data_IF_299292276557
#
_entry.id   IF_299292276557
#
_cell.length_a   1.000
_cell.length_b   1.000
_cell.length_c   1.000
_cell.angle_alpha   90.00
_cell.angle_beta   90.00
_cell.angle_gamma   90.00
#
_symmetry.space_group_name_H-M   'P 1'
#
loop_
_entity.id
_entity.type
_entity.pdbx_description
1 polymer ?
#
# COMPACT_ATOMS: atom_id res chain seq x y z
N UNK A 1 -0.88 61.27 28.19
CA UNK A 1 -0.45 61.02 27.12
C UNK A 1 0.24 59.73 27.21
N UNK A 2 0.37 58.60 26.75
CA UNK A 2 1.27 57.06 26.27
C UNK A 2 0.52 56.06 26.53
N UNK A 3 -0.49 55.74 26.09
CA UNK A 3 -0.65 53.43 26.43
C UNK A 3 -1.53 53.68 25.00
N UNK A 4 -0.52 53.23 24.17
CA UNK A 4 -1.06 53.15 22.64
C UNK A 4 0.15 52.37 21.40
N UNK A 5 0.38 51.33 21.74
CA UNK A 5 1.87 50.44 21.24
C UNK A 5 2.16 49.36 21.41
N UNK A 6 1.77 48.56 22.37
CA UNK A 6 1.84 47.05 22.14
C UNK A 6 0.86 45.75 21.71
N UNK A 7 0.14 46.57 20.90
CA UNK A 7 -0.49 45.63 19.97
C UNK A 7 -0.89 45.37 18.56
N UNK A 8 0.19 45.70 18.18
CA UNK A 8 1.16 45.67 16.51
C UNK A 8 1.99 44.69 16.14
N UNK A 9 2.92 44.33 17.26
CA UNK A 9 4.19 43.28 17.51
C UNK A 9 3.37 41.64 17.09
N UNK A 10 2.02 41.59 18.21
CA UNK A 10 1.61 40.16 18.37
C UNK A 10 1.09 39.44 17.15
N UNK A 11 0.86 40.85 16.33
CA UNK A 11 0.09 40.04 14.93
C UNK A 11 0.62 39.71 13.95
N UNK A 12 1.69 40.64 13.56
CA UNK A 12 2.99 40.06 13.23
C UNK A 12 3.30 39.21 12.98
N UNK A 13 3.74 38.71 14.28
CA UNK A 13 4.81 37.27 14.51
C UNK A 13 3.49 36.32 14.47
N UNK A 14 2.36 36.17 14.65
CA UNK A 14 1.27 35.30 14.52
C UNK A 14 1.02 35.19 13.06
N UNK A 15 1.13 36.02 12.19
CA UNK A 15 0.85 36.03 10.70
C UNK A 15 2.19 35.46 10.03
N UNK A 16 3.57 35.89 10.05
CA UNK A 16 4.31 35.13 9.77
C UNK A 16 4.80 33.54 10.38
N UNK A 17 4.60 33.59 11.22
CA UNK A 17 4.77 32.35 12.13
C UNK A 17 3.69 30.94 11.57
N UNK A 18 2.42 31.92 11.23
CA UNK A 18 1.16 30.73 10.87
C UNK A 18 2.01 30.66 8.75
N UNK A 19 2.19 31.69 8.08
CA UNK A 19 2.50 31.91 6.81
C UNK A 19 4.05 30.75 6.79
N UNK A 20 4.80 30.74 7.42
CA UNK A 20 6.00 29.75 7.21
C UNK A 20 5.33 28.23 7.49
N UNK A 21 4.32 28.15 8.80
CA UNK A 21 4.02 26.35 8.86
C UNK A 21 3.33 26.30 8.20
N UNK A 22 2.31 27.01 7.21
CA UNK A 22 1.97 26.75 6.03
C UNK A 22 2.35 25.98 4.82
N UNK A 23 3.31 27.03 4.65
CA UNK A 23 4.39 27.05 3.59
C UNK A 23 5.16 25.71 3.92
N UNK A 24 5.67 25.40 4.67
CA UNK A 24 6.37 24.25 5.18
C UNK A 24 5.66 23.11 5.37
N UNK A 25 3.95 22.91 5.48
CA UNK A 25 3.14 22.09 5.47
C UNK A 25 2.95 21.93 3.88
N UNK A 26 3.26 22.47 3.00
CA UNK A 26 2.43 21.94 1.87
C UNK A 26 4.19 21.69 1.34
N UNK A 27 5.38 22.02 1.40
CA UNK A 27 6.33 21.11 1.63
C UNK A 27 6.07 19.79 1.48
N UNK A 28 5.89 19.91 3.01
CA UNK A 28 6.02 17.98 3.78
C UNK A 28 4.43 17.40 2.71
N UNK A 29 3.30 17.79 2.69
CA UNK A 29 2.82 16.93 1.67
C UNK A 29 3.06 16.58 -0.03
N UNK A 30 3.79 17.69 -0.48
CA UNK A 30 4.39 17.18 -1.73
C UNK A 30 5.30 16.42 -1.79
N UNK A 31 6.26 16.26 -0.60
CA UNK A 31 7.48 15.33 -0.48
C UNK A 31 6.83 13.90 -0.28
N UNK A 32 5.65 13.99 0.00
CA UNK A 32 5.33 12.76 0.58
C UNK A 32 4.19 12.51 -0.32
N UNK A 33 3.84 13.05 -0.74
CA UNK A 33 3.30 12.29 -2.51
C UNK A 33 4.52 12.08 -3.50
N UNK A 34 5.71 12.74 -3.49
CA UNK A 34 6.96 12.62 -4.32
C UNK A 34 6.98 10.81 -4.09
N UNK A 35 7.53 10.72 -2.25
CA UNK A 35 7.99 9.81 -1.59
C UNK A 35 7.15 8.68 -2.07
N UNK A 36 5.86 8.44 -1.71
CA UNK A 36 5.06 7.71 -2.64
C UNK A 36 5.01 6.91 -3.86
N UNK A 37 5.15 8.02 -4.67
CA UNK A 37 5.30 7.76 -6.33
C UNK A 37 6.79 7.29 -6.19
N UNK A 38 8.11 7.57 -5.65
CA UNK A 38 9.12 6.74 -5.93
C UNK A 38 8.54 5.21 -5.15
N UNK A 39 7.34 4.75 -3.85
CA UNK A 39 7.95 3.25 -3.51
C UNK A 39 6.87 2.75 -4.40
N UNK A 40 5.49 3.39 -5.53
CA UNK A 40 5.22 2.74 -6.71
C UNK A 40 6.31 2.71 -7.41
N UNK A 41 7.49 2.86 -7.60
CA UNK A 41 8.14 2.78 -8.46
C UNK A 41 9.60 1.42 -8.15
N UNK A 42 9.28 1.27 -6.94
CA UNK A 42 10.24 0.30 -6.20
C UNK A 42 11.41 0.89 -5.80
N UNK A 43 11.50 2.31 -6.34
CA UNK A 43 12.54 3.20 -5.38
C UNK A 43 12.37 3.86 -4.14
N UNK A 44 12.66 2.33 -3.14
CA UNK A 44 12.67 2.64 -1.62
C UNK A 44 13.88 3.26 -1.19
N UNK A 45 14.68 3.38 -1.48
CA UNK A 45 16.40 4.14 -1.27
C UNK A 45 15.74 5.66 -1.44
N UNK A 46 15.41 6.18 -2.58
CA UNK A 46 14.87 7.02 -3.12
C UNK A 46 13.61 7.88 -1.90
N UNK A 47 12.77 7.18 -2.31
CA UNK A 47 11.75 7.42 -0.94
C UNK A 47 12.12 7.83 0.43
N UNK A 48 13.02 7.09 0.96
CA UNK A 48 13.16 7.17 2.20
C UNK A 48 13.54 8.48 3.17
N UNK A 49 14.74 9.30 2.32
CA UNK A 49 15.15 10.36 2.76
C UNK A 49 13.90 12.06 2.49
N UNK A 50 12.98 11.06 1.81
CA UNK A 50 11.85 12.06 1.23
C UNK A 50 10.70 12.07 2.86
N UNK A 51 10.62 10.56 3.20
CA UNK A 51 9.41 10.69 4.51
C UNK A 51 10.39 11.92 5.99
N UNK A 52 11.98 10.70 5.77
CA UNK A 52 12.38 11.57 6.76
C UNK A 52 12.16 13.33 6.78
N UNK A 53 12.41 14.04 5.34
CA UNK A 53 12.29 15.42 5.08
C UNK A 53 10.79 15.24 5.80
N UNK A 54 9.78 14.71 6.15
CA UNK A 54 8.35 14.75 5.95
C UNK A 54 8.41 14.91 7.66
N UNK A 55 9.07 13.93 8.34
CA UNK A 55 8.54 13.75 10.06
C UNK A 55 9.77 15.14 10.24
N UNK A 56 10.55 15.42 9.47
CA UNK A 56 11.24 16.16 10.01
C UNK A 56 10.70 17.76 10.25
N UNK A 57 9.86 17.77 9.31
CA UNK A 57 8.89 19.14 9.00
C UNK A 57 7.54 19.17 9.75
N UNK A 58 6.89 18.00 9.72
CA UNK A 58 5.75 17.70 10.82
C UNK A 58 5.74 16.97 11.49
N UNK A 59 6.79 16.77 13.07
CA UNK A 59 7.06 16.02 13.65
C UNK A 59 5.87 15.68 14.49
N UNK A 60 4.78 15.90 14.34
CA UNK A 60 3.36 15.88 15.12
C UNK A 60 2.59 14.96 14.36
N UNK A 61 2.98 15.05 13.05
CA UNK A 61 1.67 13.95 11.78
C UNK A 61 2.17 13.15 11.74
N UNK A 62 1.35 11.98 12.71
CA UNK A 62 1.06 10.62 12.64
C UNK A 62 1.00 9.97 11.41
N UNK A 63 0.79 10.72 10.22
CA UNK A 63 0.43 9.53 9.28
C UNK A 63 2.38 9.50 8.60
N UNK A 64 2.89 10.72 8.91
CA UNK A 64 3.90 10.99 8.38
C UNK A 64 5.21 10.11 8.66
N UNK A 65 4.78 9.59 10.06
CA UNK A 65 5.61 8.62 10.47
C UNK A 65 5.32 7.32 10.58
N UNK A 66 3.87 6.83 10.25
CA UNK A 66 3.67 5.76 9.63
C UNK A 66 3.74 5.34 8.39
N UNK A 67 4.11 6.38 7.30
CA UNK A 67 4.75 6.26 6.10
C UNK A 67 6.08 5.59 5.65
N UNK A 68 6.57 6.30 7.16
CA UNK A 68 8.45 6.16 7.34
C UNK A 68 8.25 4.86 8.04
N UNK A 69 7.61 4.22 8.61
CA UNK A 69 7.61 3.21 8.99
C UNK A 69 7.54 2.10 7.75
N UNK A 70 6.37 2.13 7.14
CA UNK A 70 6.34 1.50 5.85
C UNK A 70 7.44 1.56 5.02
N UNK A 71 7.76 2.26 4.70
CA UNK A 71 9.34 2.86 3.90
C UNK A 71 10.39 2.06 4.43
N UNK A 72 10.66 2.12 5.81
CA UNK A 72 11.61 1.64 6.87
C UNK A 72 11.53 -0.14 6.25
N UNK A 73 10.34 -0.55 6.52
CA UNK A 73 9.61 -1.96 6.57
C UNK A 73 9.93 -2.27 5.23
N UNK A 74 10.05 -1.76 3.95
CA UNK A 74 10.20 -2.16 2.46
C UNK A 74 11.91 -2.38 2.46
N UNK A 75 12.74 -1.55 3.16
CA UNK A 75 13.62 -1.63 3.02
C UNK A 75 14.58 -2.58 3.62
N UNK A 76 13.97 -2.94 5.03
CA UNK A 76 14.53 -3.73 5.82
C UNK A 76 13.89 -5.48 5.17
N UNK A 77 12.99 -5.58 4.23
CA UNK A 77 12.88 -6.48 3.67
C UNK A 77 13.65 -7.02 2.30
N UNK A 78 13.88 -5.80 1.81
CA UNK A 78 14.82 -5.81 0.86
C UNK A 78 16.60 -6.12 0.81
N UNK A 79 16.75 -5.94 2.39
CA UNK A 79 18.27 -6.49 2.99
C UNK A 79 18.26 -7.68 3.50
N UNK A 80 16.64 -8.30 3.44
CA UNK A 80 16.94 -9.60 4.19
C UNK A 80 17.29 -9.87 5.58
N UNK A 81 17.89 -10.81 5.90
CA UNK A 81 18.67 -11.24 7.23
C UNK A 81 19.62 -10.23 7.38
N UNK A 82 19.91 -9.80 6.70
CA UNK A 82 21.14 -8.51 7.25
C UNK A 82 20.52 -7.37 7.79
N UNK A 83 19.04 -6.97 7.77
CA UNK A 83 18.69 -5.96 8.38
C UNK A 83 18.18 -6.36 10.06
N UNK A 84 18.26 -7.40 10.23
CA UNK A 84 17.49 -8.32 11.43
C UNK A 84 17.31 -8.06 12.42
N UNK A 85 17.05 -7.89 14.18
CA UNK A 85 16.43 -7.34 14.79
C UNK A 85 16.38 -5.72 15.05
N UNK A 86 17.34 -4.79 14.60
CA UNK A 86 17.64 -3.85 14.41
C UNK A 86 16.72 -3.11 13.23
N UNK A 87 16.45 -3.71 11.80
CA UNK A 87 15.11 -3.20 11.22
C UNK A 87 14.01 -3.11 11.76
N UNK A 88 13.56 -4.78 12.77
CA UNK A 88 12.24 -4.32 13.18
C UNK A 88 11.76 -3.80 14.39
N UNK A 89 12.86 -3.42 15.38
CA UNK A 89 12.90 -2.55 16.11
C UNK A 89 12.69 -1.14 15.25
N UNK A 90 13.05 -0.91 14.40
CA UNK A 90 13.14 0.92 13.70
C UNK A 90 11.59 0.88 13.20
N UNK A 91 11.33 0.20 12.63
CA UNK A 91 9.86 0.31 11.63
C UNK A 91 8.82 0.03 13.04
N UNK A 92 8.95 -0.61 14.14
CA UNK A 92 7.95 -1.20 15.00
C UNK A 92 8.02 0.39 15.92
N UNK A 93 8.49 1.25 15.75
CA UNK A 93 8.99 2.04 16.73
C UNK A 93 8.35 3.51 15.82
N UNK A 94 8.32 3.73 14.52
CA UNK A 94 8.18 4.89 14.04
C UNK A 94 5.99 4.48 13.61
N UNK A 95 6.09 2.93 13.86
CA UNK A 95 4.75 3.05 14.20
C UNK A 95 4.06 3.49 15.85
N UNK A 96 4.41 2.86 16.66
CA UNK A 96 4.60 3.16 17.70
C UNK A 96 4.24 4.59 18.29
N UNK A 97 5.13 5.29 17.46
CA UNK A 97 5.38 7.30 17.37
C UNK A 97 4.06 7.52 16.62
N UNK A 98 3.70 6.87 15.55
CA UNK A 98 2.46 7.26 14.82
C UNK A 98 1.31 7.24 15.95
N UNK A 99 0.99 6.22 16.59
CA UNK A 99 -0.01 6.20 17.07
C UNK A 99 -0.03 6.50 18.69
N UNK A 100 1.08 7.17 19.02
CA UNK A 100 1.28 8.16 20.24
C UNK A 100 0.91 9.59 20.01
N UNK A 101 1.19 9.87 18.58
CA UNK A 101 0.74 11.23 18.14
C UNK A 101 -0.95 11.55 17.81
N UNK A 102 -1.43 9.95 17.45
CA UNK A 102 -2.69 10.11 16.79
C UNK A 102 -3.06 8.19 17.85
N UNK A 103 -3.90 8.48 18.23
CA UNK A 103 -4.22 7.06 18.85
C UNK A 103 -5.37 6.56 18.30
N UNK A 104 -5.97 7.20 17.32
CA UNK A 104 -7.14 6.86 16.60
C UNK A 104 -7.01 6.66 15.00
N UNK A 105 -5.42 6.48 14.47
CA UNK A 105 -4.82 6.29 13.76
C UNK A 105 -4.99 4.70 13.34
N UNK A 106 -6.09 4.31 12.98
CA UNK A 106 -6.10 2.69 12.69
C UNK A 106 -5.35 2.60 11.95
N UNK A 107 -4.73 2.56 10.77
CA UNK A 107 -4.01 2.44 9.58
C UNK A 107 -2.22 1.79 10.09
N UNK A 108 -2.14 2.93 11.43
CA UNK A 108 -0.62 2.69 12.00
C UNK A 108 -1.08 1.61 13.20
N UNK A 109 -1.86 1.17 13.59
CA UNK A 109 -2.62 0.15 14.96
C UNK A 109 -2.42 -0.83 13.56
N UNK A 110 -3.08 -0.75 12.54
CA UNK A 110 -3.21 -2.46 11.53
C UNK A 110 -1.84 -2.66 11.38
N UNK A 111 -1.00 -1.71 10.70
CA UNK A 111 0.77 -2.17 10.11
C UNK A 111 0.97 -2.37 11.37
N UNK A 112 0.94 -1.90 12.48
CA UNK A 112 1.86 -2.43 13.44
C UNK A 112 1.10 -4.11 13.85
N UNK A 113 -0.05 -4.42 14.14
CA UNK A 113 -0.55 -5.46 14.01
C UNK A 113 0.24 -6.54 12.82
N UNK A 114 0.36 -5.70 11.71
CA UNK A 114 0.82 -7.20 10.84
C UNK A 114 2.65 -6.96 11.01
N UNK A 115 3.14 -6.22 11.62
CA UNK A 115 4.55 -6.01 11.84
C UNK A 115 4.65 -7.72 13.01
N UNK A 116 3.92 -7.44 14.08
CA UNK A 116 3.85 -8.38 15.21
C UNK A 116 3.07 -10.35 14.55
N UNK A 117 2.52 -10.12 13.77
CA UNK A 117 2.18 -11.31 12.94
C UNK A 117 2.99 -11.77 11.67
N UNK A 118 4.05 -10.98 11.34
CA UNK A 118 5.05 -11.41 10.20
C UNK A 118 6.32 -11.29 10.64
N UNK A 119 7.09 -10.83 11.67
CA UNK A 119 8.29 -10.96 12.21
C UNK A 119 8.08 -12.04 13.20
N UNK A 120 9.07 -12.69 12.99
CA UNK A 120 9.09 -14.17 13.91
C UNK A 120 9.34 -13.59 15.29
N UNK A 121 8.81 -14.58 16.24
CA UNK A 121 8.84 -14.31 17.69
C UNK A 121 10.16 -13.62 18.41
N UNK A 122 11.36 -14.36 17.44
CA UNK A 122 12.57 -13.94 17.70
C UNK A 122 13.15 -12.57 17.81
N UNK A 123 12.38 -11.77 17.05
CA UNK A 123 12.39 -10.52 16.14
C UNK A 123 11.41 -9.69 17.08
N UNK A 124 10.48 -9.73 17.79
CA UNK A 124 9.59 -9.28 18.44
C UNK A 124 8.39 -9.25 18.04
N UNK A 125 8.43 -10.20 17.32
CA UNK A 125 6.72 -10.65 16.33
C UNK A 125 5.87 -11.51 17.71
N UNK A 126 5.09 -11.24 17.74
CA UNK A 126 3.79 -11.80 19.31
C UNK A 126 2.33 -11.75 18.35
N UNK A 127 1.55 -12.64 18.40
CA UNK A 127 0.39 -12.87 18.00
C UNK A 127 -0.72 -12.19 18.90
N UNK A 128 0.12 -12.47 20.29
CA UNK A 128 -0.78 -11.77 21.49
C UNK A 128 -1.10 -10.09 21.35
N UNK A 129 0.07 -9.49 20.89
CA UNK A 129 0.11 -8.20 20.55
C UNK A 129 -0.75 -7.66 19.13
N UNK A 130 -0.44 -8.66 18.60
CA UNK A 130 -1.45 -8.84 17.30
C UNK A 130 -2.51 -8.36 17.22
N UNK A 131 -3.56 -9.22 18.31
CA UNK A 131 -4.79 -9.39 18.63
C UNK A 131 -5.02 -7.89 19.64
N UNK A 132 -4.42 -7.80 20.26
CA UNK A 132 -4.29 -6.46 20.96
C UNK A 132 -4.65 -5.10 20.41
N UNK A 133 -3.74 -5.18 19.67
CA UNK A 133 -4.41 -3.78 18.26
C UNK A 133 -5.49 -4.29 17.16
N UNK A 134 -5.75 -5.44 17.22
CA UNK A 134 -6.93 -5.80 16.51
C UNK A 134 -8.21 -5.42 17.24
N UNK A 135 -8.12 -5.81 18.40
CA UNK A 135 -9.28 -5.04 19.43
C UNK A 135 -9.50 -3.99 19.71
N UNK A 136 -8.10 -2.65 19.96
CA UNK A 136 -8.39 -1.51 20.00
C UNK A 136 -8.90 -1.36 18.53
N UNK A 137 -8.43 -1.57 17.12
CA UNK A 137 -9.17 -1.45 16.19
C UNK A 137 -10.89 -2.09 15.83
N UNK A 138 -11.12 -2.81 16.60
CA UNK A 138 -12.77 -3.11 16.31
C UNK A 138 -13.37 -2.42 17.35
N UNK A 139 -12.87 -1.67 18.31
CA UNK A 139 -13.65 -1.10 19.25
C UNK A 139 -14.26 0.39 18.65
N UNK A 140 -13.18 0.83 16.59
CA UNK A 140 -13.33 2.12 16.49
C UNK A 140 -14.29 1.86 14.88
N UNK A 141 -13.88 0.35 14.57
CA UNK A 141 -13.68 -0.38 13.13
C UNK A 141 -14.04 -1.22 13.55
N UNK A 142 -15.65 -2.17 13.44
CA UNK A 142 -15.14 -3.52 13.47
C UNK A 142 -15.57 -4.12 12.45
N UNK A 143 -15.84 -3.43 11.12
CA UNK A 143 -15.58 -3.61 9.79
C UNK A 143 -13.75 -4.16 9.19
N UNK A 144 -13.17 -3.16 9.61
CA UNK A 144 -11.47 -3.19 10.00
C UNK A 144 -11.22 -3.92 10.67
N UNK A 145 -11.44 -4.27 11.47
CA UNK A 145 -10.91 -5.48 12.38
C UNK A 145 -10.91 -6.67 11.94
N UNK A 146 -12.58 -7.19 11.08
CA UNK A 146 -13.22 -8.09 11.06
C UNK A 146 -12.31 -8.44 9.15
N UNK A 147 -11.75 -7.60 8.85
CA UNK A 147 -10.47 -7.66 7.18
C UNK A 147 -9.38 -7.66 8.18
N UNK A 148 -8.67 -7.25 8.73
CA UNK A 148 -7.45 -7.52 9.29
C UNK A 148 -7.57 -9.17 10.24
N UNK A 149 -8.51 -9.75 10.69
CA UNK A 149 -8.94 -11.15 11.16
C UNK A 149 -8.89 -11.87 9.77
N UNK A 150 -9.24 -11.80 8.72
CA UNK A 150 -9.66 -12.57 7.47
C UNK A 150 -8.47 -12.80 7.02
N UNK A 151 -7.10 -11.05 6.99
CA UNK A 151 -6.54 -11.03 6.36
C UNK A 151 -5.30 -11.88 6.93
N UNK A 152 -5.42 -12.30 8.25
CA UNK A 152 -4.57 -12.96 8.92
C UNK A 152 -4.66 -14.44 8.68
N UNK A 153 -5.91 -14.89 8.52
CA UNK A 153 -6.39 -16.32 8.32
C UNK A 153 -6.04 -16.68 6.79
N UNK A 154 -6.01 -16.11 5.91
CA UNK A 154 -5.54 -15.80 4.35
C UNK A 154 -4.23 -16.04 4.43
N UNK A 155 -3.43 -15.66 5.67
CA UNK A 155 -1.93 -15.41 5.75
C UNK A 155 -1.33 -17.35 6.12
N UNK A 156 -2.26 -17.84 7.32
CA UNK A 156 -2.05 -19.36 7.95
C UNK A 156 -2.76 -19.82 7.48
N UNK A 157 -3.26 -19.77 5.87
CA UNK A 157 -3.37 -20.80 4.63
C UNK A 157 -4.88 -21.46 4.83
N UNK A 158 -5.75 -20.69 5.26
CA UNK A 158 -7.55 -21.37 5.57
C UNK A 158 -7.95 -20.23 4.83
N UNK A 159 -7.93 -20.16 2.97
CA UNK A 159 -8.25 -19.35 2.51
C UNK A 159 -9.87 -19.13 2.32
N UNK A 160 -10.44 -20.07 2.83
CA UNK A 160 -11.85 -20.19 2.80
C UNK A 160 -12.39 -19.52 4.12
N UNK A 161 -11.98 -20.02 4.91
CA UNK A 161 -12.53 -19.13 6.35
C UNK A 161 -12.06 -18.25 6.23
N UNK A 162 -11.36 -17.03 5.71
CA UNK A 162 -10.33 -16.18 5.21
C UNK A 162 -11.96 -15.22 4.28
N UNK A 163 -12.02 -15.88 2.99
CA UNK A 163 -13.30 -15.11 2.71
C UNK A 163 -14.53 -15.11 3.38
N UNK A 164 -15.30 -15.98 4.10
CA UNK A 164 -16.23 -15.56 5.15
C UNK A 164 -16.19 -14.92 5.86
N UNK A 165 -15.00 -14.32 6.58
CA UNK A 165 -14.72 -13.29 8.00
C UNK A 165 -14.59 -12.00 6.18
N UNK A 166 -14.14 -12.30 5.38
CA UNK A 166 -14.25 -10.88 3.95
C UNK A 166 -15.56 -10.41 4.12
N UNK A 167 -16.26 -11.53 3.64
CA UNK A 167 -17.76 -11.59 3.88
C UNK A 167 -18.24 -11.04 4.67
N UNK A 168 -18.25 -11.62 6.01
CA UNK A 168 -18.41 -10.84 7.13
C UNK A 168 -18.40 -9.70 7.41
N UNK A 169 -16.80 -8.60 7.48
CA UNK A 169 -16.67 -7.64 6.90
C UNK A 169 -17.57 -6.57 6.04
N UNK A 170 -18.03 -7.34 4.66
CA UNK A 170 -18.46 -6.44 4.02
C UNK A 170 -19.79 -6.54 4.22
N UNK A 171 -20.89 -7.13 5.31
CA UNK A 171 -22.04 -7.27 5.91
C UNK A 171 -21.72 -6.25 6.89
N UNK A 172 -20.59 -5.49 7.72
CA UNK A 172 -20.61 -4.88 8.54
C UNK A 172 -20.15 -3.11 8.29
N UNK A 173 -19.72 -3.26 7.13
CA UNK A 173 -19.62 -2.12 5.99
C UNK A 173 -19.75 -2.53 4.47
N UNK A 174 -20.47 -2.51 3.64
CA UNK A 174 -20.70 -2.57 2.84
C UNK A 174 -20.14 -1.65 1.40
N UNK A 175 -19.56 -0.37 1.70
CA UNK A 175 -19.30 0.37 0.81
C UNK A 175 -17.61 0.37 0.64
N UNK A 176 -16.75 -0.57 1.26
CA UNK A 176 -15.50 -0.63 1.00
C UNK A 176 -15.12 -1.21 -0.10
N UNK A 177 -14.53 -1.18 -1.05
CA UNK A 177 -13.70 -2.07 -2.03
C UNK A 177 -13.03 -2.93 -1.59
N UNK A 178 -11.78 -2.89 -0.69
CA UNK A 178 -10.97 -3.41 -0.19
C UNK A 178 -11.27 -5.56 -0.29
N UNK A 179 -12.44 -5.43 0.82
CA UNK A 179 -12.59 -6.61 1.15
C UNK A 179 -12.84 -7.65 0.04
N UNK A 180 -13.76 -7.09 -1.06
CA UNK A 180 -14.30 -7.39 -2.21
C UNK A 180 -12.35 -8.01 -2.77
N UNK A 181 -11.69 -7.46 -3.32
CA UNK A 181 -10.31 -7.05 -3.92
C UNK A 181 -10.09 -8.28 -2.84
N UNK A 182 -9.34 -8.45 -1.55
CA UNK A 182 -8.97 -9.61 -0.91
C UNK A 182 -9.93 -11.24 -0.98
N UNK A 183 -11.29 -10.83 -1.44
CA UNK A 183 -11.84 -12.17 -1.70
C UNK A 183 -11.25 -12.54 -3.02
N UNK A 184 -11.39 -11.79 -4.02
CA UNK A 184 -10.97 -11.94 -5.31
C UNK A 184 -9.55 -12.62 -5.32
N UNK A 185 -8.40 -12.53 -4.83
CA UNK A 185 -7.02 -12.46 -4.11
C UNK A 185 -7.18 -13.95 -3.79
N UNK A 186 -7.92 -14.44 -2.83
CA UNK A 186 -8.03 -15.80 -2.30
C UNK A 186 -8.87 -16.29 -3.28
N UNK A 187 -9.59 -16.15 -4.13
CA UNK A 187 -10.14 -16.86 -5.25
C UNK A 187 -8.87 -17.22 -6.38
N UNK A 188 -8.70 -15.88 -6.68
CA UNK A 188 -7.13 -16.33 -7.71
C UNK A 188 -5.90 -17.89 -7.30
N UNK A 189 -5.99 -17.48 -5.44
CA UNK A 189 -4.92 -18.80 -4.96
C UNK A 189 -5.60 -19.48 -5.62
N UNK A 190 -7.14 -20.16 -5.33
CA UNK A 190 -7.62 -21.28 -5.70
C UNK A 190 -7.87 -21.78 -7.07
N UNK A 191 -7.39 -20.88 -7.64
CA UNK A 191 -7.64 -20.78 -9.57
C UNK A 191 -9.16 -21.03 -9.67
N UNK A 192 -9.89 -20.24 -8.79
CA UNK A 192 -11.52 -19.93 -9.36
C UNK A 192 -11.43 -18.50 -9.91
N UNK A 193 -11.19 -18.38 -11.08
CA UNK A 193 -11.13 -17.42 -11.98
C UNK A 193 -12.19 -16.57 -11.86
N UNK A 194 -13.27 -17.04 -12.30
CA UNK A 194 -14.73 -16.75 -12.73
C UNK A 194 -15.55 -15.84 -11.00
N UNK A 195 -15.00 -16.76 -10.17
CA UNK A 195 -15.33 -15.75 -8.50
C UNK A 195 -14.23 -14.80 -8.52
N UNK A 196 -13.12 -14.84 -8.85
CA UNK A 196 -12.11 -14.01 -8.83
C UNK A 196 -12.67 -12.83 -9.76
N UNK A 197 -12.85 -12.50 -10.63
CA UNK A 197 -13.56 -11.01 -11.38
C UNK A 197 -14.79 -11.13 -11.14
N UNK A 198 -15.74 -11.88 -11.10
CA UNK A 198 -16.99 -11.40 -9.96
C UNK A 198 -17.00 -10.46 -8.82
N UNK A 199 -15.54 -10.58 -7.67
CA UNK A 199 -15.06 -10.42 -6.86
C UNK A 199 -14.71 -9.05 -7.14
N UNK A 200 -13.94 -8.96 -8.03
CA UNK A 200 -13.15 -7.80 -8.75
C UNK A 200 -14.10 -6.15 -9.05
N UNK A 201 -15.20 -7.12 -9.56
CA UNK A 201 -16.24 -6.51 -10.51
C UNK A 201 -16.96 -5.91 -9.24
N UNK A 202 -17.62 -6.33 -8.47
CA UNK A 202 -18.35 -5.71 -6.92
C UNK A 202 -16.78 -4.50 -6.52
N UNK A 203 -15.71 -4.93 -6.51
CA UNK A 203 -14.74 -3.81 -5.78
C UNK A 203 -14.81 -2.29 -7.05
N UNK A 204 -14.36 -2.96 -8.15
CA UNK A 204 -15.01 -1.87 -9.19
C UNK A 204 -16.27 -0.78 -9.22
N UNK A 205 -17.38 -2.01 -8.80
CA UNK A 205 -18.78 -1.13 -9.21
C UNK A 205 -18.57 -0.10 -7.87
N UNK A 206 -17.69 -0.17 -6.79
CA UNK A 206 -17.60 0.88 -5.39
C UNK A 206 -16.88 2.06 -6.13
N UNK A 207 -15.47 1.71 -6.30
CA UNK A 207 -14.96 2.41 -7.01
C UNK A 207 -13.72 2.51 -8.03
N UNK A 208 -14.70 2.77 -9.62
CA UNK A 208 -14.06 2.56 -10.46
C UNK A 208 -12.56 2.71 -10.68
N UNK A 209 -12.13 3.35 -10.01
CA UNK A 209 -10.39 3.81 -9.73
C UNK A 209 -9.63 3.30 -9.17
N UNK A 210 -10.36 2.00 -8.20
CA UNK A 210 -9.59 1.82 -7.35
C UNK A 210 -8.36 0.66 -7.66
N UNK A 211 -7.05 1.34 -7.51
CA UNK A 211 -5.78 1.08 -8.11
C UNK A 211 -5.53 -0.66 -7.47
N UNK A 212 -6.09 -0.82 -6.67
CA UNK A 212 -5.57 -2.61 -6.21
C UNK A 212 -6.38 -3.07 -7.01
N UNK A 213 -7.58 -2.96 -7.04
CA UNK A 213 -8.84 -3.45 -8.11
C UNK A 213 -8.60 -3.68 -9.40
N UNK A 214 -8.07 -3.03 -10.00
CA UNK A 214 -7.67 -2.40 -11.65
C UNK A 214 -6.59 -3.32 -11.71
N UNK A 215 -5.25 -3.54 -10.86
CA UNK A 215 -3.93 -4.04 -10.94
C UNK A 215 -4.45 -5.80 -10.66
N UNK A 216 -5.49 -6.24 -9.70
CA UNK A 216 -5.95 -7.45 -9.63
C UNK A 216 -6.77 -8.21 -10.64
N UNK A 217 -7.24 -7.08 -11.73
CA UNK A 217 -8.27 -7.77 -12.71
C UNK A 217 -7.18 -8.24 -13.70
N UNK A 218 -6.23 -7.09 -13.85
CA UNK A 218 -4.88 -7.26 -14.89
C UNK A 218 -4.29 -9.11 -14.58
N UNK A 219 -4.22 -8.67 -13.22
CA UNK A 219 -3.06 -9.95 -12.59
C UNK A 219 -4.49 -11.28 -12.96
N UNK A 220 -5.51 -11.35 -12.94
CA UNK A 220 -6.14 -12.28 -12.84
C UNK A 220 -6.16 -12.62 -14.83
N UNK A 221 -6.60 -11.99 -14.97
CA UNK A 221 -6.27 -12.44 -16.75
C UNK A 221 -5.34 -12.64 -17.19
N UNK A 222 -4.11 -12.17 -16.97
CA UNK A 222 -2.95 -12.16 -17.42
C UNK A 222 -2.70 -13.92 -16.68
N UNK A 223 -2.94 -14.25 -15.89
CA UNK A 223 -2.48 -15.88 -15.07
C UNK A 223 -3.46 -16.72 -15.98
N UNK A 224 -4.71 -16.19 -15.70
CA UNK A 224 -5.78 -17.40 -16.17
C UNK A 224 -5.80 -17.26 -17.68
N UNK A 225 -5.86 -16.48 -18.48
CA UNK A 225 -5.56 -16.75 -20.36
C UNK A 225 -7.44 -15.78 -20.07
N UNK A 226 -7.93 -15.90 -19.41
CA UNK A 226 -9.15 -15.49 -19.82
C UNK A 226 -9.67 -13.92 -19.43
N UNK A 227 -10.87 -13.12 -20.12
CA UNK A 227 -11.02 -11.79 -20.05
C UNK A 227 -9.64 -10.95 -19.87
N UNK A 228 -8.65 -11.26 -20.95
CA UNK A 228 -7.40 -10.66 -21.09
C UNK A 228 -7.60 -8.90 -22.18
N UNK A 229 -8.67 -9.13 -23.29
CA UNK A 229 -9.15 -7.27 -23.07
C UNK A 229 -9.59 -6.63 -22.34
N UNK A 230 -9.98 -7.22 -20.95
CA UNK A 230 -10.73 -6.74 -19.87
C UNK A 230 -9.50 -6.46 -18.95
N UNK A 231 -8.41 -7.07 -18.94
CA UNK A 231 -7.45 -6.98 -18.37
C UNK A 231 -6.26 -6.05 -18.45
N UNK A 232 -6.11 -5.76 -19.91
CA UNK A 232 -5.39 -5.09 -20.22
C UNK A 232 -6.01 -3.44 -20.38
N UNK A 233 -7.27 -3.61 -20.50
CA UNK A 233 -7.82 -2.19 -20.17
C UNK A 233 -7.54 -1.97 -18.97
N UNK A 234 -7.63 -2.95 -17.77
CA UNK A 234 -7.43 -2.55 -16.31
C UNK A 234 -6.50 -1.70 -15.99
N UNK A 235 -5.25 -2.79 -16.34
CA UNK A 235 -3.77 -2.44 -16.43
C UNK A 235 -3.60 -1.27 -16.81
N UNK A 236 -3.89 -0.93 -18.38
CA UNK A 236 -3.91 0.58 -19.31
C UNK A 236 -4.58 1.61 -18.14
N UNK A 237 -5.76 1.63 -17.75
CA UNK A 237 -6.14 2.18 -16.66
C UNK A 237 -5.34 2.48 -15.22
N UNK A 238 -4.95 1.20 -14.69
CA UNK A 238 -4.12 1.37 -13.53
C UNK A 238 -2.47 2.40 -13.72
N UNK A 239 -2.13 2.04 -15.02
CA UNK A 239 -0.67 2.56 -15.28
C UNK A 239 -0.93 4.09 -14.89
N UNK A 240 -1.94 4.81 -15.67
CA UNK A 240 -2.25 6.21 -16.32
C UNK A 240 -3.13 7.02 -14.55
N UNK A 241 -3.13 6.31 -13.86
CA UNK A 241 -3.77 7.00 -12.43
C UNK A 241 -2.95 7.76 -11.71
N UNK A 242 -3.55 9.03 -11.31
CA UNK A 242 -2.34 9.62 -10.62
C UNK A 242 -2.87 8.84 -9.07
N UNK A 243 -1.79 9.55 -7.99
CA UNK A 243 -1.58 9.07 -6.57
C UNK A 243 -2.80 9.78 -5.76
N UNK A 244 -3.44 8.82 -5.59
CA UNK A 244 -4.13 9.19 -4.02
C UNK A 244 -3.83 8.75 -2.75
N UNK A 245 -3.73 10.02 -2.07
CA UNK A 245 -2.80 9.79 -0.48
C UNK A 245 -3.52 8.73 0.56
N UNK A 246 -4.60 8.32 0.24
CA UNK A 246 -5.84 6.89 1.22
C UNK A 246 -5.16 6.10 0.37
N UNK A 247 -4.84 5.83 -0.63
CA UNK A 247 -5.06 4.43 -1.07
C UNK A 247 -3.68 3.64 -1.15
N UNK A 248 -3.65 2.44 -1.22
CA UNK A 248 -2.05 1.66 -1.84
C UNK A 248 -1.95 1.57 -3.25
N UNK A 249 -1.01 0.93 -4.13
CA UNK A 249 -0.88 1.01 -5.22
C UNK A 249 0.13 0.00 -5.50
N UNK A 250 -0.03 -1.37 -5.84
CA UNK A 250 0.86 -2.16 -6.19
C UNK A 250 1.99 -1.60 -6.95
N UNK A 251 3.44 -2.53 -7.24
CA UNK A 251 4.41 -1.64 -8.01
C UNK A 251 3.90 -1.60 -9.48
N UNK A 252 4.43 -0.01 -9.83
CA UNK A 252 4.72 -0.15 -11.64
C UNK A 252 5.39 -1.41 -12.54
N UNK A 253 6.42 -1.71 -11.73
CA UNK A 253 7.14 -3.07 -12.75
C UNK A 253 6.18 -4.50 -13.33
N UNK A 254 5.49 -4.09 -11.79
CA UNK A 254 4.81 -5.56 -11.97
C UNK A 254 3.18 -5.29 -12.51
N UNK A 255 2.90 -4.10 -12.76
CA UNK A 255 1.75 -3.77 -13.75
C UNK A 255 2.25 -4.00 -14.94
N UNK A 256 3.60 -3.54 -15.04
CA UNK A 256 3.92 -3.58 -16.77
C UNK A 256 4.47 -5.03 -17.45
N UNK A 257 4.79 -5.71 -16.29
CA UNK A 257 4.94 -7.19 -16.31
C UNK A 257 3.35 -8.07 -16.91
N UNK A 258 2.25 -7.40 -15.95
CA UNK A 258 1.04 -8.46 -16.16
C UNK A 258 0.58 -7.51 -17.34
N UNK A 259 0.91 -6.55 -18.11
CA UNK A 259 0.91 -6.31 -19.06
C UNK A 259 1.39 -6.79 -20.56
N UNK A 260 2.71 -7.60 -20.31
CA UNK A 260 2.99 -8.31 -21.42
C UNK A 260 3.09 -9.13 -21.15
N UNK A 261 2.15 -10.50 -19.90
CA UNK A 261 1.83 -11.94 -20.19
C UNK A 261 0.56 -11.64 -20.52
N UNK A 262 -0.35 -10.78 -20.94
CA UNK A 262 -1.51 -10.14 -21.31
C UNK A 262 -1.39 -10.32 -23.11
N UNK A 263 -0.33 -9.26 -22.93
CA UNK A 263 -0.21 -9.39 -24.84
C UNK A 263 0.53 -10.95 -25.37
N UNK A 264 1.33 -11.20 -24.89
CA UNK A 264 2.22 -12.73 -25.04
C UNK A 264 0.76 -13.88 -25.15
N UNK A 265 0.01 -13.63 -24.65
CA UNK A 265 -1.45 -14.34 -24.79
C UNK A 265 -2.08 -14.16 -25.87
N UNK A 266 -2.15 -12.86 -26.41
CA UNK A 266 -3.11 -12.25 -27.36
C UNK A 266 -1.85 -12.60 -28.66
N UNK A 267 -1.03 -12.96 -28.87
CA UNK A 267 0.01 -13.28 -29.49
C UNK A 267 1.12 -12.27 -30.32
N UNK A 268 0.75 -11.08 -29.28
CA UNK A 268 1.58 -9.63 -29.26
C UNK A 268 2.84 -9.50 -28.91
N UNK A 269 4.09 -10.61 -29.70
CA UNK A 269 5.00 -10.80 -28.71
C UNK A 269 5.60 -9.66 -28.99
N UNK A 270 5.89 -8.49 -29.27
CA UNK A 270 6.68 -7.36 -30.48
C UNK A 270 6.22 -6.29 -28.41
N UNK A 271 4.94 -6.27 -28.91
CA UNK A 271 4.43 -5.05 -27.48
C UNK A 271 4.87 -6.10 -26.20
N UNK A 272 4.75 -7.20 -26.02
CA UNK A 272 4.62 -8.36 -24.48
C UNK A 272 6.30 -7.43 -24.40
N UNK A 273 6.95 -7.59 -25.33
CA UNK A 273 8.66 -7.67 -24.62
C UNK A 273 9.46 -6.34 -24.21
N UNK A 274 8.26 -5.38 -25.29
CA UNK A 274 8.13 -3.55 -24.67
C UNK A 274 8.04 -3.50 -23.16
N UNK A 275 6.72 -4.05 -23.07
CA UNK A 275 6.07 -3.77 -22.20
C UNK A 275 7.28 -5.25 -20.52
N UNK A 276 7.75 -5.99 -20.69
CA UNK A 276 8.79 -6.38 -20.04
C UNK A 276 10.14 -5.78 -20.10
N UNK A 277 10.42 -5.09 -20.78
CA UNK A 277 11.60 -4.15 -20.91
C UNK A 277 11.33 -3.21 -20.16
N UNK A 278 10.26 -2.21 -20.25
CA UNK A 278 9.45 -0.98 -19.38
C UNK A 278 9.52 -1.83 -17.88
N UNK A 279 9.56 -2.79 -17.89
CA UNK A 279 9.24 -3.18 -16.15
C UNK A 279 10.68 -3.47 -15.83
N UNK A 280 11.48 -4.02 -16.22
CA UNK A 280 12.94 -4.15 -16.16
C UNK A 280 13.58 -2.48 -15.95
N UNK A 281 13.18 -1.84 -16.82
CA UNK A 281 13.79 -0.44 -16.45
C UNK A 281 13.36 0.52 -15.20
N UNK A 282 12.07 0.20 -14.71
CA UNK A 282 11.95 0.52 -13.86
C UNK A 282 11.89 0.16 -12.65
N UNK A 283 12.23 -1.45 -12.35
CA UNK A 283 12.83 -2.50 -11.46
C UNK A 283 13.79 -3.42 -12.29
N UNK A 284 15.07 -3.14 -11.77
CA UNK A 284 15.72 -3.78 -13.20
C UNK A 284 16.01 -5.59 -11.96
N UNK A 285 16.06 -5.76 -11.17
CA UNK A 285 16.05 -6.72 -10.28
C UNK A 285 14.31 -7.65 -10.60
N UNK A 286 13.69 -7.06 -11.46
CA UNK A 286 12.25 -7.81 -11.90
C UNK A 286 12.34 -9.02 -12.19
N UNK A 287 12.68 -9.93 -11.10
CA UNK A 287 13.33 -11.51 -11.67
C UNK A 287 12.23 -11.92 -12.98
N UNK A 288 10.54 -12.32 -13.14
CA UNK A 288 9.66 -12.65 -13.46
C UNK A 288 9.67 -12.40 -15.06
N UNK A 289 9.88 -10.84 -15.24
CA UNK A 289 10.17 -9.98 -16.53
C UNK A 289 11.32 -10.30 -17.32
N UNK A 290 12.27 -10.38 -16.16
CA UNK A 290 14.10 -10.59 -17.08
C UNK A 290 13.84 -12.01 -17.51
N UNK A 291 12.64 -13.23 -17.03
CA UNK A 291 12.73 -14.93 -17.41
C UNK A 291 11.80 -14.48 -18.47
N UNK A 292 10.78 -14.13 -18.40
CA UNK A 292 9.57 -13.59 -19.85
C UNK A 292 10.38 -13.02 -20.65
N UNK A 293 10.93 -12.10 -20.61
CA UNK A 293 12.17 -11.99 -21.83
C UNK A 293 12.62 -12.64 -22.75
N UNK A 294 13.38 -13.28 -22.07
CA UNK A 294 14.82 -14.34 -22.60
C UNK A 294 13.52 -15.19 -23.18
N UNK A 295 12.40 -16.01 -22.70
CA UNK A 295 11.58 -16.52 -23.12
C UNK A 295 10.86 -16.40 -24.39
N UNK A 296 10.94 -14.70 -25.14
CA UNK A 296 10.39 -14.22 -26.41
C UNK A 296 11.74 -14.15 -27.08
N UNK A 297 12.80 -14.49 -26.91
CA UNK A 297 13.95 -14.56 -27.59
C UNK A 297 14.17 -16.20 -28.44
N UNK A 298 13.31 -17.23 -28.21
CA UNK A 298 13.69 -18.34 -28.53
C UNK A 298 12.94 -18.71 -29.62
#
# INVERSE_FOLDING_TARGET
>A
MRRRTRHLAAATLALTVVGVSVAAAQNADALHLQARELLRRNDVAAALPLFENCVAAEPANSRHRQWLGRARGLQTAQKGIAAGIGGANKVKAEFEKAIELEPNNLEARHDLAVLYRVVPRLFGGSNAKAAEQVAIIRQKDPALATQIEADFLARDKKPREAIAMHEKSIRLNPARPRPHVSIAILYQGLKEWEKSFAALDRALALDPKYPIALYQLGRAASLSGAQLDRGEKALRTYLALPIRPELEYPPLASAHHRLGGILEKNGDRQAARAEYETALRIDSAHKDSRAAREDLKR
#
